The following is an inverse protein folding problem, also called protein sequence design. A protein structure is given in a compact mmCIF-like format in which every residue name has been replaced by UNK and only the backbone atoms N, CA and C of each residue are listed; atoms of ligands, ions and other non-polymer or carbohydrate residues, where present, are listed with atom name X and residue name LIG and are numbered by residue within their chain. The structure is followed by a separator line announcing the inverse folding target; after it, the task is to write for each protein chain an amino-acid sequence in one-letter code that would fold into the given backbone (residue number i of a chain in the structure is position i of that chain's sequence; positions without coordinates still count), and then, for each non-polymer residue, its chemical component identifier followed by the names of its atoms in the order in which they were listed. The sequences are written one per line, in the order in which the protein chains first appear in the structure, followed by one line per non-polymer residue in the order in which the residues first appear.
data_IF_211796247367
#
_entry.id   IF_211796247367
#
_cell.length_a   1.000
_cell.length_b   1.000
_cell.length_c   1.000
_cell.angle_alpha   90.00
_cell.angle_beta   90.00
_cell.angle_gamma   90.00
#
_symmetry.space_group_name_H-M   'P 1'
#
loop_
_entity.id
_entity.type
_entity.pdbx_description
1 polymer ?
#
# COMPACT_ATOMS: atom_id res chain seq x y z
N UNK A 1 -2.59 13.77 6.94
CA UNK A 1 -3.12 13.84 6.26
C UNK A 1 -2.14 15.10 5.35
N UNK A 2 -1.31 15.05 4.43
CA UNK A 2 -0.93 15.67 3.97
C UNK A 2 -0.60 16.01 2.23
N UNK A 3 -0.76 17.31 1.90
CA UNK A 3 -0.75 17.22 0.58
C UNK A 3 0.95 17.86 -0.03
N UNK A 4 0.91 17.42 -1.62
CA UNK A 4 2.10 17.80 -2.68
C UNK A 4 1.38 18.43 -3.55
N UNK A 5 2.08 19.59 -4.13
CA UNK A 5 1.72 19.55 -5.50
C UNK A 5 2.89 20.48 -6.22
N UNK A 6 3.35 19.90 -7.42
CA UNK A 6 4.22 20.92 -8.63
C UNK A 6 3.92 20.80 -9.91
N UNK A 7 4.51 20.65 -10.33
CA UNK A 7 4.93 20.67 -11.84
C UNK A 7 5.94 19.35 -12.07
N UNK A 8 5.75 18.54 -13.34
CA UNK A 8 6.91 18.02 -13.71
C UNK A 8 6.84 17.82 -15.63
N UNK A 9 7.89 16.96 -15.84
CA UNK A 9 8.17 17.09 -17.11
C UNK A 9 7.72 15.56 -17.42
N UNK A 10 7.39 14.82 -16.56
CA UNK A 10 7.20 13.36 -17.10
C UNK A 10 5.77 12.70 -16.05
N UNK A 11 5.04 12.44 -16.86
CA UNK A 11 3.65 12.14 -16.10
C UNK A 11 3.28 10.52 -15.89
N UNK A 12 2.23 10.39 -15.07
CA UNK A 12 1.99 9.00 -14.86
C UNK A 12 1.92 7.94 -16.28
N UNK A 13 1.26 8.32 -16.92
CA UNK A 13 1.02 7.93 -18.11
C UNK A 13 2.20 7.57 -19.14
N UNK A 14 2.80 8.72 -18.87
CA UNK A 14 4.64 8.56 -19.64
C UNK A 14 5.05 7.11 -19.05
N UNK A 15 4.97 6.94 -17.60
CA UNK A 15 5.65 5.91 -16.51
C UNK A 15 4.92 4.71 -16.92
N UNK A 16 3.30 4.70 -17.31
CA UNK A 16 2.33 3.70 -17.47
C UNK A 16 2.59 3.08 -19.04
N UNK A 17 3.09 3.53 -19.92
CA UNK A 17 3.69 3.73 -21.21
C UNK A 17 4.86 2.75 -21.11
N UNK A 18 5.97 3.47 -20.60
CA UNK A 18 7.41 2.90 -20.60
C UNK A 18 7.23 1.35 -19.72
N UNK A 19 6.37 1.23 -18.45
CA UNK A 19 7.00 -0.42 -17.85
C UNK A 19 5.79 -0.87 -18.63
N UNK A 20 4.99 -0.86 -20.02
CA UNK A 20 4.14 -1.75 -20.39
C UNK A 20 5.34 -2.14 -21.67
N UNK A 21 6.42 -1.49 -22.21
CA UNK A 21 7.07 -1.30 -23.57
C UNK A 21 7.47 -3.54 -23.45
N UNK A 22 7.12 -3.35 -24.60
CA UNK A 22 7.79 -5.08 -24.72
C UNK A 22 6.21 -6.29 -24.55
N UNK A 23 4.91 -5.72 -23.68
CA UNK A 23 3.62 -6.65 -23.43
C UNK A 23 2.70 -6.20 -25.02
N UNK A 24 2.43 -7.35 -25.05
CA UNK A 24 1.45 -7.45 -26.18
C UNK A 24 -0.24 -6.58 -25.93
N UNK A 25 -0.62 -6.14 -26.28
CA UNK A 25 -2.09 -5.30 -26.59
C UNK A 25 -2.94 -6.00 -26.14
N UNK A 26 -3.37 -7.01 -26.40
CA UNK A 26 -3.89 -8.37 -26.17
C UNK A 26 -3.91 -8.90 -24.64
N UNK A 27 -3.28 -8.97 -24.11
CA UNK A 27 -2.63 -9.60 -22.87
C UNK A 27 -2.52 -8.29 -21.61
N UNK A 28 -3.10 -7.35 -22.31
CA UNK A 28 -3.92 -6.19 -21.37
C UNK A 28 -4.64 -5.66 -21.14
N UNK A 29 -6.02 -6.73 -22.02
CA UNK A 29 -7.18 -6.48 -22.10
C UNK A 29 -7.83 -7.62 -21.38
N UNK A 30 -8.71 -6.99 -20.97
CA UNK A 30 -9.89 -8.51 -20.25
C UNK A 30 -10.33 -8.94 -21.10
N UNK A 31 -10.90 -10.34 -21.09
CA UNK A 31 -11.66 -11.17 -21.68
C UNK A 31 -12.82 -11.72 -21.07
N UNK A 32 -14.04 -11.55 -21.18
CA UNK A 32 -14.99 -12.27 -20.08
C UNK A 32 -14.39 -14.13 -20.07
N UNK A 33 -15.20 -14.23 -18.97
CA UNK A 33 -14.99 -15.74 -18.86
C UNK A 33 -13.25 -16.58 -19.54
N UNK A 34 -12.39 -15.73 -19.79
CA UNK A 34 -11.47 -16.65 -20.87
C UNK A 34 -10.00 -16.05 -20.22
N UNK A 35 -9.67 -14.74 -19.91
CA UNK A 35 -8.46 -13.88 -19.46
C UNK A 35 -8.84 -12.62 -18.76
N UNK A 36 -7.77 -13.19 -17.65
CA UNK A 36 -8.08 -11.66 -16.76
C UNK A 36 -6.38 -11.11 -16.56
N UNK A 37 -6.16 -9.98 -17.25
CA UNK A 37 -4.86 -9.56 -17.04
C UNK A 37 -4.30 -9.03 -15.89
N UNK A 38 -4.83 -8.96 -14.88
CA UNK A 38 -4.51 -8.78 -13.75
C UNK A 38 -4.08 -10.56 -12.98
N UNK A 39 -4.35 -11.70 -13.51
CA UNK A 39 -3.72 -12.38 -12.88
C UNK A 39 -2.90 -13.10 -13.47
N UNK A 40 -2.01 -12.37 -14.74
CA UNK A 40 -0.87 -12.46 -15.24
C UNK A 40 0.11 -12.24 -14.87
N UNK A 41 0.72 -12.73 -13.82
CA UNK A 41 2.19 -12.45 -13.51
C UNK A 41 3.76 -11.57 -14.11
N UNK A 42 3.55 -11.95 -15.35
CA UNK A 42 3.86 -10.97 -16.31
C UNK A 42 3.47 -9.23 -16.57
N UNK A 43 2.38 -9.03 -16.25
CA UNK A 43 2.13 -7.98 -16.43
C UNK A 43 1.81 -7.21 -15.04
N UNK A 44 3.04 -5.87 -14.96
CA UNK A 44 2.77 -4.99 -14.10
C UNK A 44 0.80 -4.65 -13.57
N UNK A 45 0.29 -4.50 -12.72
CA UNK A 45 -0.82 -4.18 -12.50
C UNK A 45 -1.17 -2.55 -12.76
N UNK A 46 -0.28 -2.00 -13.01
CA UNK A 46 -0.30 -0.60 -13.72
C UNK A 46 -0.16 -0.07 -14.83
N UNK A 47 0.49 -1.37 -15.93
CA UNK A 47 0.27 -1.63 -17.28
C UNK A 47 -1.21 -1.98 -17.60
N UNK A 48 -2.20 -2.54 -16.96
CA UNK A 48 -3.21 -3.23 -16.78
C UNK A 48 -4.08 -1.62 -16.78
N UNK A 49 -4.08 -1.52 -15.36
CA UNK A 49 -4.72 -0.43 -15.18
C UNK A 49 -5.04 0.64 -16.11
N UNK A 50 -3.88 1.14 -16.66
CA UNK A 50 -3.51 2.41 -17.11
C UNK A 50 -3.87 2.19 -18.75
N UNK A 51 -3.63 1.16 -19.22
CA UNK A 51 -4.74 0.47 -20.55
C UNK A 51 -6.07 0.15 -19.88
N UNK A 52 -6.54 0.19 -19.25
CA UNK A 52 -8.12 0.56 -19.33
C UNK A 52 -8.52 1.69 -18.86
N UNK A 53 -7.77 2.40 -18.12
CA UNK A 53 -8.08 3.64 -18.05
C UNK A 53 -7.40 4.58 -18.92
N UNK A 54 -7.12 4.14 -20.18
CA UNK A 54 -7.01 5.63 -21.16
C UNK A 54 -5.53 6.02 -20.99
N UNK A 55 -4.56 5.88 -19.96
CA UNK A 55 -3.81 6.92 -19.49
C UNK A 55 -2.59 6.94 -20.89
N UNK A 56 -2.88 5.65 -21.42
CA UNK A 56 -1.68 5.58 -22.85
C UNK A 56 -2.40 4.18 -23.93
N UNK A 57 -2.12 4.66 -24.99
CA UNK A 57 -2.03 3.67 -26.14
C UNK A 57 -1.56 2.89 -26.57
N UNK A 58 -1.28 2.05 -27.61
CA UNK A 58 -0.57 1.09 -28.63
C UNK A 58 -0.49 2.21 -29.79
N UNK A 59 1.02 2.00 -30.27
CA UNK A 59 1.02 2.42 -31.55
C UNK A 59 0.22 1.36 -32.57
N UNK A 60 -0.10 1.98 -33.86
CA UNK A 60 -0.71 1.25 -34.76
C UNK A 60 0.16 0.64 -35.64
N UNK A 61 1.33 0.72 -35.66
CA UNK A 61 2.35 -0.15 -36.12
C UNK A 61 3.06 -1.16 -35.39
N UNK A 62 2.80 -0.69 -34.13
CA UNK A 62 3.50 -1.66 -33.04
C UNK A 62 2.72 -1.72 -32.26
N UNK A 63 2.03 -2.97 -31.55
CA UNK A 63 1.02 -3.46 -30.57
C UNK A 63 2.02 -3.64 -29.01
N UNK A 64 2.83 -3.50 -29.27
CA UNK A 64 4.04 -4.01 -28.01
C UNK A 64 4.46 -2.77 -27.54
N UNK A 65 4.27 -1.41 -28.20
CA UNK A 65 5.00 -0.18 -27.82
C UNK A 65 3.80 0.81 -27.66
N UNK A 66 4.02 1.43 -26.65
CA UNK A 66 3.22 1.98 -26.23
C UNK A 66 3.35 3.88 -26.06
N UNK A 67 2.47 4.57 -26.47
CA UNK A 67 2.25 6.12 -25.85
C UNK A 67 1.42 6.86 -25.14
N UNK A 68 1.51 7.85 -24.56
CA UNK A 68 0.78 8.45 -23.32
C UNK A 68 -0.52 8.86 -24.32
N UNK A 69 -1.43 9.13 -23.77
CA UNK A 69 -2.61 9.11 -23.98
C UNK A 69 -2.69 10.80 -23.82
N UNK A 70 -2.03 11.39 -23.11
CA UNK A 70 -2.12 12.49 -22.99
C UNK A 70 -0.78 13.59 -24.30
N UNK A 71 -1.72 13.89 -25.39
CA UNK A 71 -0.02 14.26 -26.24
C UNK A 71 -1.02 14.31 -27.75
N UNK A 72 0.32 14.99 -28.63
CA UNK A 72 -0.41 14.85 -29.59
C UNK A 72 0.25 14.27 -30.98
N UNK A 73 0.13 13.69 -32.11
CA UNK A 73 0.72 13.06 -32.94
C UNK A 73 0.89 14.26 -34.27
N UNK A 74 2.18 13.58 -35.05
CA UNK A 74 2.66 14.69 -36.33
C UNK A 74 1.80 14.31 -37.31
N UNK A 75 1.48 14.90 -38.52
CA UNK A 75 0.61 14.58 -39.45
C UNK A 75 -0.05 13.31 -39.98
N UNK A 76 1.09 12.35 -39.93
CA UNK A 76 1.43 11.12 -40.17
C UNK A 76 1.25 9.71 -39.32
N UNK A 77 0.82 10.38 -38.02
CA UNK A 77 0.98 9.22 -37.00
C UNK A 77 1.95 8.69 -36.65
N UNK A 78 3.13 8.91 -37.25
CA UNK A 78 4.45 8.41 -36.41
C UNK A 78 5.24 8.81 -35.56
N UNK A 79 4.81 9.95 -34.79
CA UNK A 79 5.56 10.28 -33.71
C UNK A 79 4.44 10.91 -33.11
N UNK A 80 4.64 10.36 -31.69
CA UNK A 80 3.90 11.06 -30.96
C UNK A 80 4.74 12.45 -29.99
N UNK A 81 3.87 13.61 -29.67
CA UNK A 81 4.13 14.06 -28.60
C UNK A 81 3.36 14.52 -27.01
N UNK A 82 4.04 13.70 -26.32
CA UNK A 82 3.35 13.96 -24.84
C UNK A 82 3.54 15.32 -24.24
N UNK A 83 2.24 15.55 -23.27
CA UNK A 83 2.18 16.81 -22.74
C UNK A 83 2.80 16.31 -21.68
N UNK A 84 3.44 17.43 -21.41
CA UNK A 84 3.54 17.47 -19.76
C UNK A 84 2.67 18.11 -18.78
N UNK A 85 2.25 17.31 -17.53
CA UNK A 85 1.25 18.00 -16.52
C UNK A 85 2.04 19.45 -15.98
N UNK A 86 0.87 20.48 -16.06
CA UNK A 86 1.15 21.83 -15.69
C UNK A 86 0.92 21.77 -13.76
N UNK A 87 0.31 20.72 -13.48
CA UNK A 87 0.21 20.48 -12.26
C UNK A 87 -0.45 19.21 -12.00
N UNK A 88 0.34 18.84 -11.22
CA UNK A 88 0.31 17.45 -10.09
C UNK A 88 0.15 17.78 -8.71
N UNK A 89 -0.78 17.01 -8.21
CA UNK A 89 -1.22 17.07 -6.51
C UNK A 89 -1.20 15.69 -6.38
N UNK A 90 -0.83 15.18 -5.04
CA UNK A 90 -0.89 13.90 -4.18
C UNK A 90 -1.38 14.73 -2.97
N UNK A 91 -2.99 13.99 -2.32
CA UNK A 91 -3.12 13.63 -1.19
C UNK A 91 -2.96 12.17 -1.10
N UNK A 92 -2.62 12.65 0.23
CA UNK A 92 -2.58 11.28 1.22
C UNK A 92 -2.95 11.52 2.60
N UNK A 93 -3.94 11.12 3.07
CA UNK A 93 -5.24 10.86 4.36
C UNK A 93 -4.60 9.42 4.60
N UNK A 94 -3.97 9.28 5.93
CA UNK A 94 -3.62 8.29 6.85
C UNK A 94 -4.38 8.00 8.16
N UNK A 95 -4.52 7.12 8.46
CA UNK A 95 -5.46 6.90 9.79
C UNK A 95 -5.21 5.43 10.32
N UNK A 96 -5.19 5.51 11.59
CA UNK A 96 -4.69 4.08 12.28
C UNK A 96 -4.82 3.99 13.93
N UNK A 97 -5.18 3.03 14.35
CA UNK A 97 -5.06 2.62 16.03
C UNK A 97 -4.42 1.18 16.11
N UNK A 98 -3.62 1.63 17.31
CA UNK A 98 -3.32 0.39 17.96
C UNK A 98 -3.88 0.14 19.12
N UNK A 99 -4.70 -0.67 19.55
CA UNK A 99 -5.71 -0.98 20.52
C UNK A 99 -5.05 -2.21 21.79
N UNK A 100 -4.06 -2.17 22.78
CA UNK A 100 -3.71 -3.22 23.58
C UNK A 100 -4.31 -3.12 24.92
N UNK A 101 -4.85 -4.58 25.07
CA UNK A 101 -6.14 -4.60 26.20
C UNK A 101 -5.51 -5.78 27.38
N UNK A 102 -5.01 -5.47 28.50
CA UNK A 102 -4.12 -6.19 29.19
C UNK A 102 -5.02 -6.81 30.25
N UNK A 103 -4.96 -8.08 30.50
CA UNK A 103 -5.22 -8.70 31.12
C UNK A 103 -4.27 -9.21 32.34
N UNK A 104 -3.69 -8.91 33.77
CA UNK A 104 -3.03 -9.05 34.34
C UNK A 104 -3.57 -9.74 35.44
N UNK A 105 -2.85 -10.27 36.14
CA UNK A 105 -2.60 -11.54 37.33
C UNK A 105 -1.46 -11.23 38.07
N UNK A 106 -1.59 -10.96 39.39
CA UNK A 106 -0.27 -11.21 40.66
C UNK A 106 -1.23 -11.77 42.25
N UNK A 107 0.21 -12.52 42.58
CA UNK A 107 -0.42 -12.99 43.58
C UNK A 107 0.96 -13.21 44.57
N UNK A 108 0.62 -13.00 45.75
CA UNK A 108 2.09 -13.18 47.11
C UNK A 108 1.62 -13.98 47.47
N UNK A 109 2.96 -15.06 47.89
CA UNK A 109 2.92 -16.07 48.51
C UNK A 109 3.63 -15.73 49.62
N UNK A 110 3.50 -15.65 50.78
CA UNK A 110 3.42 -15.93 52.11
C UNK A 110 4.83 -14.29 52.26
N UNK A 111 4.96 -13.36 51.29
CA UNK A 111 5.74 -12.28 51.15
C UNK A 111 7.14 -12.82 51.19
N UNK A 112 7.32 -13.77 50.05
CA UNK A 112 8.88 -13.74 49.93
C UNK A 112 8.62 -14.33 48.58
N UNK A 113 7.71 -15.05 47.78
CA UNK A 113 7.33 -14.86 46.37
C UNK A 113 6.17 -14.28 45.92
N UNK A 114 6.05 -13.68 44.91
CA UNK A 114 5.55 -12.89 44.17
C UNK A 114 5.65 -13.39 42.29
N UNK A 115 4.82 -13.75 42.11
CA UNK A 115 4.26 -13.94 40.52
C UNK A 115 2.98 -13.68 39.92
N UNK A 116 3.43 -12.72 38.67
CA UNK A 116 2.14 -12.20 37.78
C UNK A 116 2.41 -12.59 36.68
N UNK A 117 1.45 -13.02 36.02
CA UNK A 117 1.27 -13.25 34.58
C UNK A 117 0.11 -11.96 33.98
N UNK A 118 0.65 -11.78 32.68
CA UNK A 118 -0.40 -10.91 32.02
C UNK A 118 -0.77 -11.24 30.49
N UNK A 119 -1.81 -11.43 30.19
CA UNK A 119 -2.52 -11.73 28.76
C UNK A 119 -2.67 -10.56 28.28
N UNK A 120 -2.21 -10.24 26.73
CA UNK A 120 -2.29 -8.88 26.01
C UNK A 120 -2.80 -9.34 24.69
N UNK A 121 -4.13 -8.84 24.53
CA UNK A 121 -5.11 -8.69 23.05
C UNK A 121 -4.73 -7.50 22.46
N UNK A 122 -3.81 -7.44 20.89
CA UNK A 122 -3.83 -6.03 20.19
C UNK A 122 -4.90 -5.97 19.22
N UNK A 123 -5.81 -5.37 19.19
CA UNK A 123 -6.22 -5.11 17.74
C UNK A 123 -5.82 -3.90 17.10
N UNK A 124 -5.26 -4.13 15.82
CA UNK A 124 -4.70 -3.60 14.65
C UNK A 124 -5.59 -2.43 13.52
N UNK A 125 -6.00 -1.67 13.43
CA UNK A 125 -6.50 -0.50 12.65
C UNK A 125 -6.53 0.40 11.60
N UNK A 126 -5.85 -0.02 10.26
CA UNK A 126 -4.90 1.17 9.51
C UNK A 126 -5.83 1.24 8.24
N UNK A 127 -5.96 2.45 7.72
CA UNK A 127 -5.82 2.62 6.50
C UNK A 127 -5.28 4.07 5.74
N UNK A 128 -4.71 3.83 4.72
CA UNK A 128 -4.20 4.85 3.71
C UNK A 128 -4.99 5.17 3.04
N UNK A 129 -5.41 6.46 2.28
CA UNK A 129 -6.19 6.51 0.85
C UNK A 129 -4.91 7.77 0.35
N UNK A 130 -4.68 7.63 -0.97
CA UNK A 130 -4.07 8.55 -1.79
C UNK A 130 -5.17 8.83 -2.99
N UNK A 131 -4.86 10.09 -3.28
CA UNK A 131 -5.27 10.74 -4.47
C UNK A 131 -4.03 11.35 -5.20
N UNK A 132 -3.76 10.72 -6.18
CA UNK A 132 -2.84 11.59 -7.23
C UNK A 132 -3.84 11.90 -8.65
N UNK A 133 -3.56 13.26 -8.80
CA UNK A 133 -4.29 14.24 -10.08
C UNK A 133 -2.86 14.74 -11.05
N UNK A 134 -3.26 14.86 -12.38
CA UNK A 134 -2.50 15.65 -13.22
C UNK A 134 -3.36 16.24 -13.84
N UNK A 135 -2.94 17.45 -14.34
CA UNK A 135 -3.85 18.48 -15.12
C UNK A 135 -2.56 18.92 -15.82
N UNK A 136 -3.09 18.49 -17.27
CA UNK A 136 -2.52 18.70 -18.57
C UNK A 136 -3.07 20.40 -19.12
N UNK A 137 -2.68 20.81 -20.36
CA UNK A 137 -2.67 21.92 -20.71
C UNK A 137 -4.38 21.54 -21.99
N UNK A 138 -5.18 22.76 -22.16
CA UNK A 138 -6.08 22.09 -22.55
C UNK A 138 -7.74 21.47 -22.30
N UNK A 139 -7.25 21.12 -20.59
CA UNK A 139 -8.02 20.52 -19.66
C UNK A 139 -7.94 19.25 -19.10
N UNK A 140 -7.73 18.45 -19.93
CA UNK A 140 -7.54 17.21 -19.44
C UNK A 140 -6.56 16.99 -18.23
N UNK A 141 -7.16 15.38 -17.80
CA UNK A 141 -6.95 15.34 -16.77
C UNK A 141 -6.37 13.61 -16.30
N UNK A 142 -5.29 13.77 -15.67
CA UNK A 142 -5.46 11.80 -15.34
C UNK A 142 -5.45 11.97 -13.31
N UNK A 143 -6.47 11.34 -12.88
CA UNK A 143 -6.91 10.67 -11.69
C UNK A 143 -6.72 9.50 -11.45
N UNK A 144 -5.97 8.89 -10.26
CA UNK A 144 -5.38 7.63 -9.40
C UNK A 144 -5.95 7.74 -8.11
N UNK A 145 -6.82 6.96 -8.05
CA UNK A 145 -7.15 7.15 -6.14
C UNK A 145 -6.63 5.41 -5.88
N UNK A 146 -5.99 5.25 -4.82
CA UNK A 146 -5.39 4.25 -4.28
C UNK A 146 -5.76 4.31 -3.22
N UNK A 147 -6.06 2.74 -2.10
CA UNK A 147 -6.57 2.89 -0.90
C UNK A 147 -6.13 1.10 -0.24
N UNK A 148 -5.53 1.13 0.92
CA UNK A 148 -4.86 0.26 1.75
C UNK A 148 -5.51 0.13 2.98
N UNK A 149 -6.35 -0.12 3.16
CA UNK A 149 -6.61 -0.72 5.20
C UNK A 149 -6.43 -2.22 5.45
N UNK A 150 -5.59 -2.20 6.81
CA UNK A 150 -4.83 -3.51 6.93
C UNK A 150 -6.18 -3.25 8.61
N UNK A 151 -6.90 -4.53 8.59
CA UNK A 151 -6.90 -4.93 10.01
C UNK A 151 -6.28 -6.15 10.70
N UNK A 152 -5.91 -6.11 11.88
CA UNK A 152 -5.32 -6.96 12.17
C UNK A 152 -5.53 -7.47 14.18
N UNK A 153 -5.33 -8.67 13.99
CA UNK A 153 -5.08 -8.97 16.14
C UNK A 153 -4.23 -9.59 16.32
N UNK A 154 -3.47 -9.27 17.55
CA UNK A 154 -2.38 -10.43 18.10
C UNK A 154 -2.52 -10.41 19.25
N UNK A 155 -1.88 -11.64 19.89
CA UNK A 155 -1.61 -11.86 21.12
C UNK A 155 -0.40 -12.18 21.59
N UNK A 156 0.00 -11.87 22.87
CA UNK A 156 1.17 -11.71 23.73
C UNK A 156 0.94 -12.60 25.20
N UNK A 157 1.62 -13.17 25.76
CA UNK A 157 1.67 -12.95 26.95
C UNK A 157 3.11 -12.76 27.81
N UNK A 158 2.89 -12.28 28.82
CA UNK A 158 3.86 -11.86 29.83
C UNK A 158 3.59 -12.79 31.41
N UNK A 159 5.07 -13.07 31.90
CA UNK A 159 5.09 -13.96 32.99
C UNK A 159 6.60 -13.16 33.66
N UNK A 160 5.91 -13.07 35.14
CA UNK A 160 7.13 -12.30 36.18
C UNK A 160 7.20 -13.31 37.17
N UNK A 161 8.30 -13.45 38.05
CA UNK A 161 8.81 -13.51 39.06
C UNK A 161 9.43 -13.07 40.07
N UNK A 162 9.22 -12.58 40.88
CA UNK A 162 10.02 -11.66 42.34
C UNK A 162 10.50 -12.53 43.36
N UNK A 163 11.73 -12.92 43.96
CA UNK A 163 11.54 -13.80 45.05
C UNK A 163 12.42 -12.61 45.88
N UNK A 164 12.00 -12.93 47.40
CA UNK A 164 12.66 -12.41 48.30
C UNK A 164 13.46 -13.21 49.51
N UNK A 165 14.37 -13.43 49.26
CA UNK A 165 14.86 -14.81 49.95
C UNK A 165 15.10 -13.82 51.30
N UNK A 166 16.12 -13.22 51.62
CA UNK A 166 16.11 -12.14 53.13
C UNK A 166 15.70 -10.63 52.39
N UNK A 167 15.13 -9.92 53.90
CA UNK A 167 14.56 -8.78 53.81
C UNK A 167 15.17 -7.80 52.86
N UNK A 168 16.69 -7.60 52.79
CA UNK A 168 17.28 -6.77 51.98
C UNK A 168 17.45 -6.88 50.55
N UNK A 169 17.08 -8.53 49.96
CA UNK A 169 17.30 -8.56 48.42
C UNK A 169 15.69 -9.00 48.33
N UNK A 170 15.65 -8.74 46.71
CA UNK A 170 14.93 -8.92 45.94
C UNK A 170 15.56 -9.10 44.54
N UNK A 171 14.97 -10.42 44.09
CA UNK A 171 15.73 -10.95 42.90
C UNK A 171 14.38 -11.17 42.25
N UNK A 172 14.56 -10.81 40.25
CA UNK A 172 12.92 -10.73 39.50
C UNK A 172 14.00 -11.01 38.64
N UNK A 173 12.82 -11.75 37.68
CA UNK A 173 12.79 -12.32 36.36
C UNK A 173 11.49 -12.54 35.72
N UNK A 174 11.18 -11.81 34.82
CA UNK A 174 10.41 -11.54 33.69
C UNK A 174 11.25 -12.29 32.21
N UNK A 175 9.52 -13.15 31.29
CA UNK A 175 9.54 -13.40 30.33
C UNK A 175 8.52 -12.75 29.51
N UNK A 176 8.85 -12.15 28.43
CA UNK A 176 7.48 -11.54 27.52
C UNK A 176 7.66 -12.43 25.83
N UNK A 177 6.72 -12.83 25.89
CA UNK A 177 6.60 -13.57 24.54
C UNK A 177 6.70 -12.59 23.30
N UNK A 178 6.49 -13.44 22.46
CA UNK A 178 6.70 -12.72 20.95
C UNK A 178 5.03 -12.51 21.06
N UNK A 179 4.83 -11.20 19.73
CA UNK A 179 3.23 -11.11 19.65
C UNK A 179 2.57 -11.62 18.48
N UNK A 180 2.01 -12.27 18.31
CA UNK A 180 1.67 -13.35 17.04
C UNK A 180 0.55 -12.40 16.90
N UNK A 181 0.71 -11.94 15.44
CA UNK A 181 -0.48 -11.25 14.51
C UNK A 181 -1.14 -12.18 13.64
N UNK A 182 -2.32 -11.98 13.21
CA UNK A 182 -2.98 -11.95 12.41
C UNK A 182 -3.44 -10.88 11.80
N UNK A 183 -2.63 -10.80 10.29
CA UNK A 183 -3.47 -9.52 9.99
C UNK A 183 -4.12 -10.04 8.06
N UNK A 184 -5.26 -8.30 7.69
CA UNK A 184 -5.49 -8.45 6.59
C UNK A 184 -5.48 -7.55 5.81
N UNK A 185 -4.96 -7.31 4.74
CA UNK A 185 -5.07 -6.33 3.63
C UNK A 185 -6.43 -5.99 2.94
N UNK A 186 -6.64 -4.93 2.42
CA UNK A 186 -7.67 -4.78 1.80
C UNK A 186 -7.01 -3.40 0.52
N UNK A 187 -6.96 -4.05 -0.41
CA UNK A 187 -6.63 -3.05 -1.48
C UNK A 187 -8.16 -2.43 -2.84
#
# INVERSE_FOLDING_TARGET
NYRLSGSQAYSLADYAADISYGIQENDLIYVKDSYDPYNNPNNPWMSVLGYEGGYFGSFPTDRSNYHSGFGTSNATGDIWYADSPQNTTLNVSEKGAVDQYNFAFATNISNSVFLGATLAVTDINYSISSIYDERFEGGDYLYLDNGLTTEGTGYSFNLGAIVRPVDFLRMGVAYNSPTWYKMTDYF
#
